data_IF_421701730566
#
_entry.id   IF_421701730566
#
_cell.length_a   1.000
_cell.length_b   1.000
_cell.length_c   1.000
_cell.angle_alpha   90.00
_cell.angle_beta   90.00
_cell.angle_gamma   90.00
#
_symmetry.space_group_name_H-M   'P 1'
#
loop_
_entity.id
_entity.type
_entity.pdbx_description
1 polymer ?
#
# COMPACT_ATOMS: atom_id res chain seq x y z
N UNK A 1 -32.98 -0.95 -7.19
CA UNK A 1 -33.32 -1.64 -6.57
C UNK A 1 -32.42 -3.01 -5.87
N UNK A 2 -31.87 -3.06 -4.98
CA UNK A 2 -30.85 -3.71 -4.46
C UNK A 2 -31.58 -5.43 -4.30
N UNK A 3 -30.89 -6.19 -5.45
CA UNK A 3 -30.99 -7.91 -5.48
C UNK A 3 -30.26 -8.35 -4.74
N UNK A 4 -30.24 -8.23 -3.32
CA UNK A 4 -29.87 -9.01 -2.31
C UNK A 4 -29.95 -10.59 -2.55
N UNK A 5 -29.48 -11.47 -2.94
CA UNK A 5 -29.73 -12.91 -3.02
C UNK A 5 -30.17 -13.71 -1.99
N UNK A 6 -30.75 -13.24 -1.27
CA UNK A 6 -31.60 -14.16 0.14
C UNK A 6 -32.97 -14.67 -0.30
N UNK A 7 -32.74 -16.06 -0.72
CA UNK A 7 -33.87 -16.52 -1.08
C UNK A 7 -34.02 -17.35 0.18
N UNK A 8 -33.77 -16.85 1.21
CA UNK A 8 -34.21 -17.61 2.69
C UNK A 8 -33.87 -16.49 3.80
N UNK A 9 -34.24 -16.19 4.78
CA UNK A 9 -33.94 -15.35 5.79
C UNK A 9 -32.84 -16.07 7.05
N UNK A 10 -32.02 -15.07 6.79
CA UNK A 10 -30.75 -15.45 8.14
C UNK A 10 -30.97 -16.71 9.05
N UNK A 11 -30.99 -17.34 9.08
CA UNK A 11 -30.55 -18.52 9.73
C UNK A 11 -29.56 -18.51 10.87
N UNK A 12 -30.01 -17.57 11.75
CA UNK A 12 -29.25 -17.49 13.10
C UNK A 12 -28.90 -18.43 13.75
N UNK A 13 -29.32 -19.70 13.58
CA UNK A 13 -28.89 -20.96 14.05
C UNK A 13 -27.30 -21.53 13.08
N UNK A 14 -27.42 -21.16 12.18
CA UNK A 14 -26.59 -21.52 11.21
C UNK A 14 -25.77 -20.23 10.49
N UNK A 15 -24.92 -19.44 11.59
CA UNK A 15 -24.49 -18.36 11.20
C UNK A 15 -22.99 -18.42 10.67
N UNK A 16 -22.61 -17.52 9.18
CA UNK A 16 -22.02 -17.58 8.57
C UNK A 16 -19.95 -16.93 9.35
N UNK A 17 -19.45 -18.30 9.81
CA UNK A 17 -18.77 -17.81 10.85
C UNK A 17 -17.81 -17.19 10.27
N UNK A 18 -16.80 -18.06 8.96
CA UNK A 18 -15.81 -17.71 8.19
C UNK A 18 -15.87 -16.13 7.59
N UNK A 19 -16.88 -15.89 7.03
CA UNK A 19 -17.03 -14.31 6.65
C UNK A 19 -17.02 -13.48 8.01
N UNK A 20 -17.79 -13.60 9.18
CA UNK A 20 -17.43 -13.01 10.16
C UNK A 20 -16.32 -13.02 10.65
N UNK A 21 -15.17 -14.12 10.88
CA UNK A 21 -13.82 -13.98 11.13
C UNK A 21 -12.74 -12.97 10.55
N UNK A 22 -13.52 -13.23 8.99
CA UNK A 22 -12.46 -12.91 7.78
C UNK A 22 -13.05 -10.86 8.16
N UNK A 23 -14.03 -10.66 8.13
CA UNK A 23 -14.64 -9.56 8.61
C UNK A 23 -14.10 -8.59 9.72
N UNK A 24 -14.18 -9.46 10.71
CA UNK A 24 -13.03 -9.07 12.49
C UNK A 24 -11.40 -9.11 11.59
N UNK A 25 -10.72 -9.52 11.25
CA UNK A 25 -9.70 -10.08 10.68
C UNK A 25 -9.02 -8.79 9.64
N UNK A 26 -10.02 -8.58 8.80
CA UNK A 26 -9.18 -7.10 8.15
C UNK A 26 -9.51 -5.87 8.60
N UNK A 27 -10.74 -5.83 9.74
CA UNK A 27 -10.81 -4.83 10.64
C UNK A 27 -9.69 -4.15 11.27
N UNK A 28 -9.38 -5.53 12.46
CA UNK A 28 -8.06 -5.40 13.15
C UNK A 28 -6.78 -5.38 12.92
N UNK A 29 -6.37 -5.90 11.66
CA UNK A 29 -5.11 -5.67 10.63
C UNK A 29 -5.29 -4.23 10.27
N UNK A 30 -6.54 -3.39 9.89
CA UNK A 30 -6.57 -2.01 9.23
C UNK A 30 -6.31 -1.60 10.93
N UNK A 31 -7.23 -1.66 11.77
CA UNK A 31 -6.78 -0.35 12.86
C UNK A 31 -5.67 -1.09 13.73
N UNK A 32 -5.47 -2.42 14.13
CA UNK A 32 -4.54 -2.69 14.92
C UNK A 32 -3.23 -2.43 13.90
N UNK A 33 -2.43 -2.80 13.34
CA UNK A 33 -1.38 -2.93 12.24
C UNK A 33 -1.75 -1.40 11.64
N UNK A 34 -1.95 -1.44 10.35
CA UNK A 34 -1.98 -0.79 9.57
C UNK A 34 -2.18 0.92 10.45
N UNK A 35 -2.71 1.20 11.25
CA UNK A 35 -2.91 2.49 12.24
C UNK A 35 -2.20 3.17 12.86
N UNK A 36 -0.46 2.06 12.34
CA UNK A 36 0.38 2.88 12.76
C UNK A 36 1.35 3.15 11.69
N UNK A 37 0.43 3.12 10.64
CA UNK A 37 1.64 3.52 8.87
C UNK A 37 1.52 5.10 8.98
N UNK A 38 1.06 5.98 9.33
CA UNK A 38 0.96 7.69 9.53
C UNK A 38 2.51 8.02 10.16
N UNK A 39 2.75 7.08 11.23
CA UNK A 39 4.11 7.30 12.06
C UNK A 39 5.21 6.74 11.31
N UNK A 40 4.82 6.09 11.00
CA UNK A 40 6.09 4.89 9.96
C UNK A 40 6.50 5.84 9.04
N UNK A 41 5.32 6.98 8.30
CA UNK A 41 5.55 7.28 6.86
C UNK A 41 6.15 8.62 7.40
N UNK A 42 6.13 9.21 8.70
CA UNK A 42 6.45 10.77 9.04
C UNK A 42 7.82 9.99 9.65
N UNK A 43 8.87 8.79 10.17
CA UNK A 43 9.71 8.76 10.01
C UNK A 43 10.43 8.69 9.24
N UNK A 44 10.30 7.84 7.89
CA UNK A 44 10.71 7.56 7.04
C UNK A 44 11.20 8.90 6.10
N UNK A 45 10.25 9.86 6.14
CA UNK A 45 10.06 11.18 5.08
C UNK A 45 11.10 11.95 6.35
N UNK A 46 10.86 12.06 7.35
CA UNK A 46 12.21 12.40 8.67
C UNK A 46 13.28 12.21 8.25
N UNK A 47 13.48 10.88 7.91
CA UNK A 47 14.93 10.01 7.37
C UNK A 47 15.48 10.03 6.09
N UNK A 48 14.74 10.65 5.04
CA UNK A 48 15.10 11.05 3.79
C UNK A 48 15.43 12.33 3.96
N UNK A 49 14.74 13.70 4.42
CA UNK A 49 15.10 14.68 4.69
C UNK A 49 15.69 15.16 5.89
N UNK A 50 16.62 14.59 6.78
CA UNK A 50 17.77 14.67 7.61
C UNK A 50 18.88 14.17 7.07
N UNK A 51 18.92 12.70 6.40
CA UNK A 51 19.66 12.23 5.38
C UNK A 51 20.41 13.77 3.72
N UNK A 52 19.52 14.70 3.73
CA UNK A 52 19.91 15.42 2.81
C UNK A 52 19.24 15.11 1.60
N UNK A 53 18.86 14.36 1.27
CA UNK A 53 18.55 13.17 0.12
C UNK A 53 17.47 13.93 -1.37
N UNK A 54 16.53 14.69 -0.34
CA UNK A 54 16.01 15.64 -0.77
C UNK A 54 16.77 16.73 -2.03
N UNK A 55 17.81 17.30 -1.65
CA UNK A 55 18.41 18.12 -2.20
C UNK A 55 19.46 17.51 -3.35
N UNK A 56 19.77 16.66 -3.45
CA UNK A 56 20.19 15.34 -4.76
C UNK A 56 18.89 14.95 -5.29
N UNK A 57 17.78 14.13 -5.22
CA UNK A 57 17.28 13.39 -5.94
C UNK A 57 15.94 14.06 -6.52
N UNK A 58 15.92 15.73 -5.72
CA UNK A 58 14.72 16.46 -6.64
C UNK A 58 14.52 16.19 -8.02
N UNK A 59 15.86 17.16 -8.31
CA UNK A 59 15.86 17.18 -9.48
C UNK A 59 15.61 15.97 -10.80
N UNK A 60 16.62 14.78 -10.06
CA UNK A 60 16.27 13.91 -10.96
C UNK A 60 15.00 13.37 -11.11
N UNK A 61 14.46 13.39 -10.08
CA UNK A 61 12.65 12.56 -9.93
C UNK A 61 12.04 13.32 -10.76
N UNK A 62 12.03 14.90 -10.34
CA UNK A 62 10.76 15.49 -11.29
C UNK A 62 11.01 15.26 -13.07
N UNK A 63 12.16 15.20 -12.96
CA UNK A 63 12.87 14.97 -15.08
C UNK A 63 12.27 13.68 -14.93
N UNK A 64 12.62 12.30 -14.37
CA UNK A 64 12.20 11.15 -14.46
C UNK A 64 10.35 11.28 -14.63
N UNK A 65 9.76 12.00 -13.53
CA UNK A 65 8.43 11.40 -13.52
C UNK A 65 7.62 12.32 -14.74
N UNK A 66 8.39 13.25 -14.61
CA UNK A 66 7.57 14.33 -15.56
C UNK A 66 7.44 13.89 -16.84
N UNK A 67 8.72 12.92 -17.49
CA UNK A 67 8.84 12.23 -18.70
C UNK A 67 8.08 10.81 -18.48
N UNK A 68 7.78 9.93 -17.49
CA UNK A 68 7.13 9.08 -17.41
C UNK A 68 5.28 9.29 -17.27
N UNK A 69 5.29 10.64 -17.07
CA UNK A 69 3.97 10.73 -16.95
C UNK A 69 3.09 11.84 -17.91
N UNK A 70 3.80 12.46 -18.90
CA UNK A 70 3.83 13.25 -20.04
C UNK A 70 2.96 14.20 -19.49
N UNK A 71 4.09 14.80 -18.51
CA UNK A 71 3.50 16.26 -17.40
C UNK A 71 3.57 17.53 -18.55
N UNK A 72 2.43 17.72 -18.51
CA UNK A 72 2.93 19.46 -19.49
C UNK A 72 3.48 20.55 -18.27
N UNK A 73 4.10 21.71 -18.70
CA UNK A 73 4.63 22.12 -17.95
C UNK A 73 4.31 23.25 -16.63
N UNK A 74 2.83 23.51 -16.85
CA UNK A 74 2.12 23.78 -15.29
C UNK A 74 2.15 22.62 -14.28
N UNK A 75 1.72 21.60 -14.62
CA UNK A 75 2.32 20.46 -13.76
C UNK A 75 3.41 20.32 -13.18
N UNK A 76 4.33 20.11 -14.27
CA UNK A 76 6.37 20.29 -14.09
C UNK A 76 6.33 21.72 -13.38
N UNK A 77 5.81 22.50 -13.09
CA UNK A 77 6.46 23.78 -12.65
C UNK A 77 5.56 23.27 -11.11
N UNK A 78 4.27 22.72 -10.72
CA UNK A 78 3.25 22.47 -9.88
C UNK A 78 3.96 21.28 -8.92
N UNK A 79 4.51 20.68 -9.69
CA UNK A 79 5.83 19.30 -8.98
C UNK A 79 6.91 20.04 -8.02
N UNK A 80 7.59 21.02 -9.17
CA UNK A 80 8.47 21.68 -8.99
C UNK A 80 8.58 22.63 -7.34
N UNK A 81 6.99 23.26 -7.44
CA UNK A 81 6.95 23.98 -6.18
C UNK A 81 6.41 23.09 -4.94
N UNK A 82 6.33 22.37 -5.31
CA UNK A 82 5.55 21.18 -4.22
C UNK A 82 5.90 21.35 -2.79
N UNK A 83 5.88 21.52 -1.79
CA UNK A 83 6.71 21.05 -0.34
C UNK A 83 6.86 19.58 -0.57
N UNK A 84 7.77 19.92 0.79
CA UNK A 84 9.78 19.55 0.32
C UNK A 84 8.80 17.97 1.17
N UNK A 85 8.43 18.07 1.95
CA UNK A 85 7.41 16.39 2.73
C UNK A 85 6.62 15.93 1.99
N UNK A 86 5.96 16.66 0.85
CA UNK A 86 5.18 16.00 0.04
C UNK A 86 6.08 15.14 -1.88
N UNK A 87 6.93 16.03 -1.67
CA UNK A 87 8.39 15.47 -2.24
C UNK A 87 8.78 14.75 -2.32
N UNK A 88 9.05 14.81 -1.21
CA UNK A 88 10.28 13.54 0.32
C UNK A 88 8.62 12.40 -0.04
N UNK A 89 7.43 12.40 0.44
CA UNK A 89 6.46 10.77 0.08
C UNK A 89 6.59 10.38 -0.90
N UNK A 90 6.46 11.29 -2.61
CA UNK A 90 6.61 10.63 -3.42
C UNK A 90 7.69 10.05 -3.99
N UNK A 91 8.76 10.41 -3.68
CA UNK A 91 9.97 10.30 -4.20
C UNK A 91 10.16 8.57 -3.96
N UNK A 92 10.13 9.02 -2.09
CA UNK A 92 10.28 6.96 -1.23
C UNK A 92 9.05 6.13 -1.76
N UNK A 93 8.21 6.43 -2.30
CA UNK A 93 6.79 5.81 -2.55
C UNK A 93 6.82 5.13 -4.35
N UNK A 94 8.01 5.97 -5.25
CA UNK A 94 8.31 5.32 -6.74
C UNK A 94 9.26 4.46 -6.60
N UNK A 95 8.89 3.38 -6.77
CA UNK A 95 9.56 2.30 -7.11
C UNK A 95 10.26 2.20 -8.09
N UNK A 96 10.14 3.03 -8.93
CA UNK A 96 10.51 2.59 -10.86
C UNK A 96 11.60 4.01 -10.42
N UNK A 97 11.39 5.05 -9.62
CA UNK A 97 12.33 5.94 -10.00
C UNK A 97 13.62 5.41 -9.01
N UNK A 98 13.11 5.25 -7.99
CA UNK A 98 14.65 3.94 -6.79
C UNK A 98 15.03 3.09 -7.90
N UNK A 99 14.75 1.86 -8.54
CA UNK A 99 15.28 1.38 -9.63
C UNK A 99 16.49 2.01 -10.73
N UNK A 100 15.35 3.21 -10.78
CA UNK A 100 16.59 4.29 -11.93
C UNK A 100 17.87 5.04 -11.19
N UNK A 101 17.49 5.09 -10.25
CA UNK A 101 18.34 5.69 -8.87
C UNK A 101 19.53 4.37 -9.12
N UNK A 102 19.00 3.75 -8.44
CA UNK A 102 19.92 2.65 -8.24
C UNK A 102 21.31 2.01 -9.61
N UNK A 103 20.72 2.64 -10.41
CA UNK A 103 21.72 2.10 -11.74
C UNK A 103 22.03 3.16 -12.57
N UNK A 104 22.05 4.56 -11.59
CA UNK A 104 22.57 5.51 -12.17
C UNK A 104 24.18 5.59 -11.74
N UNK A 105 25.01 6.23 -12.66
CA UNK A 105 26.69 5.99 -12.59
C UNK A 105 26.90 7.16 -10.61
N UNK A 106 26.48 8.29 -10.87
CA UNK A 106 26.84 9.24 -10.01
C UNK A 106 25.75 8.92 -8.29
N UNK A 107 25.28 8.08 -8.23
CA UNK A 107 24.59 7.44 -6.84
C UNK A 107 25.39 6.18 -6.06
N UNK A 108 25.90 5.40 -7.73
CA UNK A 108 26.79 4.20 -6.96
C UNK A 108 28.40 4.78 -7.24
N UNK A 109 28.64 6.11 -6.98
CA UNK A 109 30.05 6.33 -6.85
C UNK A 109 29.98 6.80 -5.81
N UNK A 110 28.80 7.23 -5.17
CA UNK A 110 28.46 8.38 -3.57
C UNK A 110 28.05 7.38 -2.32
N UNK A 111 29.18 6.63 -1.47
CA UNK A 111 28.66 6.20 -0.67
C UNK A 111 28.01 6.37 0.60
N UNK A 112 28.10 7.77 0.92
CA UNK A 112 27.32 8.60 1.65
C UNK A 112 25.57 8.87 0.86
N UNK A 113 26.00 8.93 0.27
CA UNK A 113 24.49 8.96 -0.98
C UNK A 113 23.74 7.50 -0.54
N UNK A 114 24.41 6.46 -0.94
CA UNK A 114 24.19 5.01 -1.32
C UNK A 114 23.53 4.67 0.71
N UNK A 115 23.99 5.49 1.71
CA UNK A 115 23.85 5.03 2.85
C UNK A 115 22.77 5.56 3.71
N UNK A 116 22.38 6.76 2.98
CA UNK A 116 21.76 7.68 3.36
C UNK A 116 19.95 7.22 2.56
N UNK A 117 20.22 6.91 1.71
CA UNK A 117 19.27 6.15 1.06
C UNK A 117 19.05 4.70 1.45
N UNK A 118 19.45 4.10 1.47
CA UNK A 118 19.39 2.43 2.75
C UNK A 118 18.75 3.12 3.42
N UNK A 119 19.14 4.09 3.95
CA UNK A 119 18.24 4.24 5.78
C UNK A 119 17.41 4.60 5.45
N UNK A 120 16.57 5.55 5.05
CA UNK A 120 15.64 6.17 4.56
C UNK A 120 14.51 4.98 3.69
N UNK A 121 14.97 3.97 2.63
CA UNK A 121 14.24 2.80 2.64
C UNK A 121 14.12 2.03 3.35
N UNK A 122 14.90 1.74 4.53
CA UNK A 122 14.35 0.82 5.44
C UNK A 122 13.18 1.28 6.34
N UNK A 123 13.60 2.62 6.61
CA UNK A 123 12.52 2.81 7.48
C UNK A 123 10.60 2.49 6.74
N UNK A 124 10.83 3.17 5.68
CA UNK A 124 9.88 2.86 4.32
C UNK A 124 9.65 1.87 4.70
N UNK A 125 10.56 0.54 4.41
CA UNK A 125 10.01 -0.95 4.29
C UNK A 125 9.02 -1.17 5.87
N UNK A 126 9.20 -0.67 6.58
CA UNK A 126 8.55 -0.98 7.89
C UNK A 126 6.99 -0.59 7.83
N UNK A 127 6.46 0.38 6.56
CA UNK A 127 4.90 0.24 6.61
C UNK A 127 4.89 -0.92 6.23
N UNK A 128 3.48 -0.99 6.07
CA UNK A 128 2.55 -2.21 6.38
C UNK A 128 2.14 -3.21 4.50
N UNK A 129 2.53 -1.94 3.77
CA UNK A 129 2.15 -1.80 2.26
C UNK A 129 3.69 -2.45 1.83
N UNK A 130 4.36 -2.41 2.67
CA UNK A 130 6.20 -2.21 1.55
C UNK A 130 6.14 -3.91 2.54
N UNK A 131 6.29 -3.98 3.64
CA UNK A 131 6.46 -5.27 4.36
C UNK A 131 5.42 -6.46 3.80
N UNK A 132 4.41 -6.22 4.03
CA UNK A 132 3.23 -7.76 3.79
C UNK A 132 2.50 -7.42 2.46
N UNK A 133 2.26 -5.94 1.65
CA UNK A 133 1.58 -5.88 0.56
C UNK A 133 2.34 -6.74 -0.70
N UNK A 134 1.58 -6.70 -1.82
CA UNK A 134 2.43 -7.55 -2.70
C UNK A 134 2.88 -6.85 -4.21
N UNK A 135 4.28 -6.47 -3.99
CA UNK A 135 5.19 -6.02 -5.41
C UNK A 135 5.80 -6.85 -5.94
N UNK A 136 5.15 -6.53 -7.68
CA UNK A 136 5.54 -7.53 -8.52
C UNK A 136 6.89 -7.81 -8.53
N UNK A 137 7.79 -6.58 -8.22
CA UNK A 137 8.99 -6.59 -8.45
C UNK A 137 9.92 -7.12 -7.87
N UNK A 138 9.12 -7.17 -6.42
CA UNK A 138 9.76 -8.07 -5.35
C UNK A 138 8.88 -9.65 -4.80
N UNK A 139 8.53 -10.38 -5.61
CA UNK A 139 7.51 -11.55 -5.00
C UNK A 139 7.86 -12.41 -4.20
N UNK A 140 6.48 -12.00 -2.93
CA UNK A 140 7.16 -13.22 -2.10
C UNK A 140 5.55 -14.02 -1.68
N UNK A 141 5.87 -15.06 -1.11
CA UNK A 141 4.32 -15.47 -0.91
C UNK A 141 3.62 -14.89 0.29
N UNK A 142 4.37 -14.41 1.21
CA UNK A 142 4.14 -13.30 2.15
C UNK A 142 3.29 -12.30 2.08
N UNK A 143 3.77 -11.73 0.97
CA UNK A 143 3.35 -10.24 -0.13
C UNK A 143 1.88 -11.06 -0.49
N UNK A 144 1.90 -11.63 -0.96
CA UNK A 144 1.00 -12.69 -2.07
C UNK A 144 -0.54 -12.83 -1.04
N UNK A 145 -0.14 -13.39 -0.04
CA UNK A 145 -1.27 -13.28 1.10
C UNK A 145 -1.84 -12.51 2.50
N UNK A 146 -0.72 -11.34 2.33
CA UNK A 146 -0.68 -9.90 3.07
C UNK A 146 -1.80 -8.88 2.12
N UNK A 147 -1.08 -9.28 1.08
CA UNK A 147 -2.35 -8.03 0.07
C UNK A 147 -3.82 -8.27 0.61
N UNK A 148 -4.14 -9.32 0.56
CA UNK A 148 -5.50 -9.87 0.91
C UNK A 148 -6.11 -9.09 1.95
N UNK A 149 -5.42 -8.44 2.38
CA UNK A 149 -5.96 -8.25 4.19
C UNK A 149 -5.75 -6.94 4.62
N UNK A 150 -4.67 -6.20 3.41
CA UNK A 150 -4.08 -4.65 3.54
C UNK A 150 -5.05 -3.63 3.17
N UNK A 151 -5.46 -2.66 2.96
CA UNK A 151 -6.37 -1.52 2.61
C UNK A 151 -5.50 -0.29 2.44
N UNK A 152 -6.00 0.01 1.53
CA UNK A 152 -5.44 1.69 1.40
C UNK A 152 -6.05 2.64 1.74
N UNK A 153 -7.11 2.92 2.45
CA UNK A 153 -7.88 3.68 3.42
C UNK A 153 -8.96 3.14 3.92
N UNK A 154 -9.69 3.72 4.56
CA UNK A 154 -11.39 3.24 5.10
C UNK A 154 -12.03 2.96 4.22
N UNK A 155 -12.50 4.28 3.28
CA UNK A 155 -13.23 3.86 1.67
C UNK A 155 -13.23 2.00 1.33
N UNK A 156 -12.23 1.97 0.83
CA UNK A 156 -11.86 0.57 0.87
C UNK A 156 -11.83 -0.54 1.52
N UNK A 157 -11.50 -0.61 2.95
CA UNK A 157 -11.83 -1.04 3.94
C UNK A 157 -13.23 -1.54 3.88
N UNK A 158 -14.24 -0.01 4.27
CA UNK A 158 -15.10 -0.28 3.99
C UNK A 158 -16.67 -0.85 3.50
N UNK A 159 -15.80 -0.41 1.18
CA UNK A 159 -16.17 -1.71 0.75
C UNK A 159 -15.89 -2.69 0.51
N UNK A 160 -14.91 -2.89 0.50
CA UNK A 160 -14.71 -4.54 1.01
C UNK A 160 -15.19 -5.22 1.70
N UNK A 161 -15.55 -4.74 3.36
CA UNK A 161 -16.62 -5.70 4.37
C UNK A 161 -17.79 -5.07 4.29
N UNK A 162 -18.23 -4.74 3.37
CA UNK A 162 -19.79 -4.31 3.03
C UNK A 162 -20.03 -5.68 1.61
N UNK A 163 -18.91 -5.81 0.61
CA UNK A 163 -18.96 -6.69 0.24
C UNK A 163 -19.10 -7.93 0.24
N UNK A 164 -18.17 -8.32 1.35
CA UNK A 164 -17.58 -9.77 1.93
C UNK A 164 -19.12 -9.81 3.07
N UNK A 165 -19.87 -8.87 3.19
CA UNK A 165 -21.43 -8.96 4.30
C UNK A 165 -22.18 -9.68 3.13
N UNK A 166 -22.25 -8.95 2.30
CA UNK A 166 -23.23 -9.29 1.16
C UNK A 166 -23.42 -11.14 0.68
N UNK A 167 -22.35 -10.65 -0.21
CA UNK A 167 -21.75 -11.74 -1.11
C UNK A 167 -21.12 -13.76 -0.34
N UNK A 168 -20.26 -12.90 1.06
CA UNK A 168 -19.25 -13.48 1.74
C UNK A 168 -20.91 -14.48 2.72
N UNK A 169 -21.53 -14.34 2.95
CA UNK A 169 -22.82 -14.68 3.51
C UNK A 169 -23.43 -15.92 2.56
N UNK A 170 -23.79 -15.37 1.59
CA UNK A 170 -24.50 -16.12 0.42
C UNK A 170 -23.40 -17.21 0.02
N UNK A 171 -22.42 -16.78 -0.33
CA UNK A 171 -21.32 -17.84 -0.40
C UNK A 171 -21.18 -18.79 0.59
N UNK A 172 -20.65 -18.62 2.09
CA UNK A 172 -19.96 -19.34 2.85
C UNK A 172 -21.31 -20.66 3.15
N UNK A 173 -22.79 -20.26 2.49
CA UNK A 173 -23.93 -20.76 2.81
C UNK A 173 -24.16 -22.11 1.56
N UNK A 174 -23.76 -21.47 0.76
CA UNK A 174 -23.96 -22.38 -0.48
C UNK A 174 -22.68 -23.35 -0.79
N UNK A 175 -21.77 -23.09 -0.60
CA UNK A 175 -20.21 -23.64 -0.86
C UNK A 175 -20.09 -24.65 0.48
N UNK A 176 -20.13 -24.23 1.39
CA UNK A 176 -19.68 -24.90 3.02
C UNK A 176 -18.52 -24.11 3.21
N UNK A 177 -18.00 -24.09 4.21
CA UNK A 177 -17.18 -23.59 4.95
C UNK A 177 -15.82 -23.62 4.75
N UNK A 178 -15.14 -24.80 4.18
CA UNK A 178 -14.39 -25.33 3.68
C UNK A 178 -13.80 -24.86 2.19
N UNK A 179 -14.51 -24.98 1.70
CA UNK A 179 -14.94 -24.03 0.03
C UNK A 179 -14.41 -23.07 -0.40
N UNK A 180 -15.59 -22.52 0.94
CA UNK A 180 -15.37 -20.61 0.88
C UNK A 180 -13.84 -19.93 1.26
N UNK A 181 -13.59 -21.08 2.40
CA UNK A 181 -12.46 -20.11 2.42
C UNK A 181 -10.80 -20.53 1.18
N UNK A 182 -11.30 -21.72 0.69
CA UNK A 182 -10.34 -21.91 -0.12
C UNK A 182 -10.77 -21.03 -1.60
N UNK A 183 -11.94 -20.85 -1.53
CA UNK A 183 -12.01 -19.45 -2.77
C UNK A 183 -11.57 -17.98 -2.40
N UNK A 184 -11.61 -17.62 -1.34
CA UNK A 184 -11.15 -16.42 -0.52
C UNK A 184 -9.83 -16.21 -0.66
#
# INVERSE_FOLDING_TARGET
>A
MLIIPAEHPLDWKKPPVITLLLILLNTLIFFGYQGGDSERLDVAVKTYLDGGLLNREKALFIESFSTRNELDADDRKSLTGAPRVMLAQLILRDLQFENTLHYTPTYQDDPAWKEAREKAEAARNQLSMYRFGFIPAKFTVQGLFGAMFLHGDFGHLFGNMVFLFIFGFALERALGRVTYIGLY
#
